data_IF_949380139105
#
_entry.id   IF_949380139105
#
_cell.length_a   1.000
_cell.length_b   1.000
_cell.length_c   1.000
_cell.angle_alpha   90.00
_cell.angle_beta   90.00
_cell.angle_gamma   90.00
#
_symmetry.space_group_name_H-M   'P 1'
#
loop_
_entity.id
_entity.type
_entity.pdbx_description
1 polymer ?
#
# COMPACT_ATOMS: atom_id res chain seq x y z
N UNK A 1 3.48 -18.00 7.49
CA UNK A 1 4.12 -16.83 8.25
C UNK A 1 3.59 -15.77 7.71
N UNK A 2 3.78 -14.44 8.39
CA UNK A 2 3.66 -12.93 8.09
C UNK A 2 4.65 -12.14 8.73
N UNK A 3 5.48 -11.30 8.51
CA UNK A 3 6.49 -10.21 8.81
C UNK A 3 5.94 -9.04 8.42
N UNK A 4 5.60 -8.19 9.52
CA UNK A 4 5.63 -6.97 9.36
C UNK A 4 6.14 -5.71 9.77
N UNK A 5 7.06 -5.49 8.79
CA UNK A 5 8.63 -4.58 9.42
C UNK A 5 8.98 -3.57 7.84
N UNK A 6 8.49 -2.32 8.04
CA UNK A 6 9.23 -1.64 6.92
C UNK A 6 10.44 -1.56 6.53
N UNK A 7 11.07 -1.79 5.41
CA UNK A 7 12.39 -1.78 4.86
C UNK A 7 12.71 -0.90 3.53
N UNK A 8 12.93 0.33 4.07
CA UNK A 8 13.57 1.13 2.53
C UNK A 8 14.91 0.65 2.06
N UNK A 9 15.25 1.44 0.88
CA UNK A 9 16.45 0.89 0.94
C UNK A 9 17.44 2.34 1.59
N UNK A 10 18.46 0.38 1.82
CA UNK A 10 19.76 1.14 2.31
C UNK A 10 20.81 2.03 1.31
N UNK A 11 20.86 3.40 2.03
CA UNK A 11 21.45 4.33 1.62
C UNK A 11 23.21 4.54 1.66
N UNK A 12 23.90 4.82 0.56
CA UNK A 12 25.19 4.88 0.49
C UNK A 12 25.98 5.18 1.33
N UNK A 13 25.19 5.82 2.02
CA UNK A 13 26.02 6.69 3.22
C UNK A 13 25.70 6.06 4.81
N UNK A 14 25.08 5.41 4.79
CA UNK A 14 24.82 4.22 5.69
C UNK A 14 25.73 2.72 5.33
N UNK A 15 25.84 3.08 4.14
CA UNK A 15 26.61 1.76 3.69
C UNK A 15 28.24 1.93 4.26
N UNK A 16 28.39 3.55 4.46
CA UNK A 16 29.95 3.85 4.54
C UNK A 16 30.40 3.68 5.75
N UNK A 17 29.34 4.45 6.48
CA UNK A 17 29.21 4.46 8.25
C UNK A 17 29.45 2.68 8.76
N UNK A 18 28.58 1.71 8.39
CA UNK A 18 28.52 0.73 8.49
C UNK A 18 30.20 -0.22 8.13
N UNK A 19 30.28 0.15 7.23
CA UNK A 19 31.96 0.00 6.75
C UNK A 19 33.43 0.45 7.61
N UNK A 20 32.58 1.78 8.12
CA UNK A 20 34.22 3.11 8.79
C UNK A 20 33.85 1.87 10.44
N UNK A 21 32.49 0.86 11.06
CA UNK A 21 32.64 0.91 12.36
C UNK A 21 32.82 -0.94 11.98
N UNK A 22 32.83 -1.19 10.86
CA UNK A 22 32.39 -2.87 10.51
C UNK A 22 32.95 -3.35 9.17
N UNK A 23 34.45 -3.22 9.10
CA UNK A 23 35.10 -3.16 8.15
C UNK A 23 34.28 -4.74 7.32
N UNK A 24 34.31 -4.75 5.89
CA UNK A 24 34.07 -5.31 5.28
C UNK A 24 32.40 -5.97 5.10
N UNK A 25 31.53 -5.00 6.26
CA UNK A 25 29.99 -5.82 6.64
C UNK A 25 29.16 -4.25 6.08
N UNK A 26 29.51 -2.89 5.06
CA UNK A 26 28.68 -1.93 4.64
C UNK A 26 28.24 -2.47 3.65
N UNK A 27 28.05 -3.62 3.12
CA UNK A 27 27.55 -3.96 1.71
C UNK A 27 26.20 -4.73 2.75
N UNK A 28 26.41 -5.55 3.38
CA UNK A 28 25.43 -5.94 4.94
C UNK A 28 24.35 -5.58 5.08
N UNK A 29 24.90 -4.12 5.18
CA UNK A 29 23.58 -3.26 6.10
C UNK A 29 22.29 -3.24 5.34
N UNK A 30 21.45 -3.37 6.09
CA UNK A 30 19.55 -3.54 6.03
C UNK A 30 19.53 -2.26 7.17
N UNK A 31 18.96 -1.54 6.43
CA UNK A 31 17.91 -0.26 6.93
C UNK A 31 16.72 -0.95 7.33
N UNK A 32 16.02 -0.20 8.46
CA UNK A 32 15.24 -0.73 8.94
C UNK A 32 14.36 -0.14 10.27
N UNK A 33 13.11 0.24 9.94
CA UNK A 33 12.61 0.61 11.44
C UNK A 33 12.66 -0.30 12.83
N UNK A 34 12.26 0.27 13.80
CA UNK A 34 12.40 -0.60 14.93
C UNK A 34 11.16 -1.44 15.25
N UNK A 35 10.31 -1.07 14.54
CA UNK A 35 8.80 -1.57 14.68
C UNK A 35 9.16 -3.28 14.04
N UNK A 36 8.70 -4.47 14.43
CA UNK A 36 9.07 -5.56 14.32
C UNK A 36 7.87 -6.54 14.60
N UNK A 37 6.91 -7.15 13.95
CA UNK A 37 5.60 -7.90 13.89
C UNK A 37 6.44 -9.38 12.90
N UNK A 38 6.47 -10.23 14.07
CA UNK A 38 6.33 -11.93 12.95
C UNK A 38 5.29 -12.50 13.63
N UNK A 39 4.70 -13.12 12.68
CA UNK A 39 3.69 -14.06 13.36
C UNK A 39 3.60 -15.43 12.39
N UNK A 40 3.68 -16.64 13.07
CA UNK A 40 3.59 -17.81 12.38
C UNK A 40 2.82 -18.54 12.60
N UNK A 41 2.29 -19.48 11.94
CA UNK A 41 1.00 -20.41 11.93
C UNK A 41 1.73 -21.60 12.99
N UNK A 42 0.88 -21.84 13.83
CA UNK A 42 1.41 -23.44 14.58
C UNK A 42 0.77 -24.69 13.64
N UNK A 43 1.58 -24.79 12.70
CA UNK A 43 1.48 -26.14 12.21
C UNK A 43 3.46 -26.70 11.72
N UNK A 44 4.00 -27.25 12.74
CA UNK A 44 5.26 -27.92 12.32
C UNK A 44 5.19 -28.69 12.20
N UNK A 45 6.21 -29.08 11.39
CA UNK A 45 6.32 -30.88 10.71
C UNK A 45 6.93 -31.60 11.08
N UNK A 46 8.17 -31.04 12.29
CA UNK A 46 8.86 -31.08 13.47
C UNK A 46 9.52 -30.29 14.87
N UNK A 47 9.50 -30.85 15.74
CA UNK A 47 10.05 -30.22 16.78
C UNK A 47 10.66 -28.75 16.28
N UNK A 48 10.07 -27.64 16.78
CA UNK A 48 10.60 -26.44 16.96
C UNK A 48 10.63 -25.57 17.99
N UNK A 49 11.86 -25.14 17.84
CA UNK A 49 12.24 -24.09 18.96
C UNK A 49 10.68 -22.82 19.03
N UNK A 50 10.65 -22.89 20.92
CA UNK A 50 9.85 -22.03 21.17
C UNK A 50 10.14 -20.47 20.78
N UNK A 51 9.83 -19.48 19.32
CA UNK A 51 9.97 -18.08 19.27
C UNK A 51 9.18 -17.69 19.54
N UNK A 52 8.32 -17.75 20.51
CA UNK A 52 7.37 -16.79 21.44
C UNK A 52 7.77 -16.26 22.50
N UNK A 53 9.05 -16.48 23.08
CA UNK A 53 10.23 -15.90 23.69
C UNK A 53 10.80 -14.92 23.19
N UNK A 54 10.95 -14.92 22.11
CA UNK A 54 11.91 -14.03 21.34
C UNK A 54 10.82 -12.69 20.65
N UNK A 55 9.92 -12.85 21.09
CA UNK A 55 8.52 -12.14 20.30
C UNK A 55 7.82 -12.37 19.28
N UNK A 56 7.85 -13.82 18.29
CA UNK A 56 7.21 -14.07 17.57
C UNK A 56 5.35 -14.40 18.00
N UNK A 57 4.77 -13.71 17.52
CA UNK A 57 3.65 -14.23 17.50
C UNK A 57 3.04 -15.86 17.01
N UNK A 58 2.88 -16.82 18.22
CA UNK A 58 2.47 -18.57 17.56
C UNK A 58 0.87 -18.46 17.24
N UNK A 59 0.02 -18.66 15.91
CA UNK A 59 -0.81 -18.67 16.26
C UNK A 59 -2.00 -19.24 15.42
N UNK A 60 -2.81 -20.33 15.82
CA UNK A 60 -3.51 -21.31 14.96
C UNK A 60 -4.02 -20.79 13.85
N UNK A 61 -4.48 -19.11 13.64
CA UNK A 61 -5.46 -18.22 12.68
C UNK A 61 -4.24 -17.63 12.46
N UNK A 62 -3.88 -17.01 11.13
CA UNK A 62 -2.79 -16.31 10.33
C UNK A 62 -3.63 -15.72 9.67
N UNK A 63 -4.33 -15.23 9.29
CA UNK A 63 -5.21 -14.83 8.16
C UNK A 63 -5.89 -13.55 8.99
N UNK A 64 -6.48 -13.23 9.88
CA UNK A 64 -6.51 -11.70 10.47
C UNK A 64 -5.08 -10.69 10.49
N UNK A 65 -4.29 -11.57 11.14
CA UNK A 65 -2.90 -10.24 11.07
C UNK A 65 -2.42 -10.39 9.54
N UNK A 66 -2.68 -11.52 8.45
CA UNK A 66 -2.19 -10.85 7.24
C UNK A 66 -2.83 -9.98 6.65
N UNK A 67 -4.06 -10.37 6.53
CA UNK A 67 -5.44 -9.27 6.15
C UNK A 67 -5.30 -7.90 6.24
N UNK A 68 -5.01 -7.63 7.75
CA UNK A 68 -5.28 -6.55 8.32
C UNK A 68 -3.54 -6.13 8.22
N UNK A 69 -2.73 -5.94 7.84
CA UNK A 69 -1.68 -5.84 7.91
C UNK A 69 -1.48 -5.28 5.88
N UNK A 70 -2.38 -6.04 5.10
CA UNK A 70 -2.08 -6.23 3.76
C UNK A 70 -3.12 -4.71 3.27
N UNK A 71 -4.34 -4.74 4.09
CA UNK A 71 -5.28 -3.99 3.81
C UNK A 71 -4.86 -2.59 4.15
N UNK A 72 -4.78 -2.18 5.68
CA UNK A 72 -3.93 -1.39 6.33
C UNK A 72 -3.16 -0.57 6.03
N UNK A 73 -2.16 -1.26 5.91
CA UNK A 73 -0.64 -0.87 5.80
C UNK A 73 -0.38 -0.59 4.28
N UNK A 74 -0.49 -1.73 3.87
CA UNK A 74 -0.33 -2.06 2.30
C UNK A 74 -0.72 -1.13 1.22
N UNK A 75 -2.20 -1.39 1.84
CA UNK A 75 -3.05 -0.51 0.96
C UNK A 75 -3.05 1.07 1.08
N UNK A 76 -2.91 1.25 2.91
CA UNK A 76 -2.74 2.57 2.96
C UNK A 76 -1.25 3.48 2.35
N UNK A 77 -0.69 2.82 2.14
CA UNK A 77 1.20 2.90 1.83
C UNK A 77 0.78 3.10 0.44
N UNK A 78 0.32 2.53 -0.20
CA UNK A 78 -0.16 2.39 -1.77
C UNK A 78 -0.89 3.48 -2.56
N UNK A 79 -1.81 3.91 -1.64
CA UNK A 79 -3.00 4.53 -1.78
C UNK A 79 -2.17 6.40 -1.29
N UNK A 80 -1.33 6.11 -0.27
CA UNK A 80 -0.96 7.92 -0.62
C UNK A 80 0.34 7.89 -1.40
N UNK A 81 1.28 7.19 -1.63
CA UNK A 81 2.20 7.31 -2.28
C UNK A 81 2.12 8.05 -3.75
N UNK A 82 0.82 7.55 -4.56
CA UNK A 82 0.33 8.18 -5.69
C UNK A 82 0.52 9.88 -5.25
N UNK A 83 -0.68 10.03 -4.60
CA UNK A 83 -1.38 11.44 -3.95
C UNK A 83 -0.30 12.22 -3.71
N UNK A 84 1.09 11.48 -2.94
CA UNK A 84 2.40 12.27 -2.64
C UNK A 84 3.10 12.60 -3.94
N UNK A 85 3.48 11.42 -4.83
CA UNK A 85 4.17 12.21 -6.06
C UNK A 85 3.44 12.84 -6.74
N UNK A 86 2.27 13.27 -7.03
CA UNK A 86 1.48 14.00 -7.92
C UNK A 86 1.61 15.38 -7.26
N UNK A 87 1.78 15.66 -5.81
CA UNK A 87 1.87 16.76 -5.10
C UNK A 87 3.44 16.84 -5.32
N UNK A 88 4.23 15.97 -5.89
CA UNK A 88 5.87 16.83 -5.94
C UNK A 88 6.51 16.65 -5.01
N UNK A 89 6.11 15.82 -3.89
CA UNK A 89 7.40 15.13 -2.57
C UNK A 89 7.94 13.81 -3.23
N UNK A 90 9.13 13.66 -2.29
CA UNK A 90 10.02 12.83 -3.02
C UNK A 90 10.01 11.44 -1.84
N UNK A 91 9.46 11.54 -0.16
CA UNK A 91 9.35 10.54 0.85
C UNK A 91 8.00 10.47 1.14
N UNK A 92 7.74 9.40 1.69
CA UNK A 92 6.35 8.83 2.38
C UNK A 92 6.21 10.21 3.41
N UNK A 93 7.49 10.26 4.18
CA UNK A 93 7.46 11.32 5.75
C UNK A 93 6.83 12.71 5.06
N UNK A 94 7.11 13.14 4.26
CA UNK A 94 6.96 14.50 3.69
C UNK A 94 4.95 14.66 3.54
N UNK A 95 4.46 12.99 2.70
CA UNK A 95 3.30 12.86 2.72
C UNK A 95 2.53 12.95 3.72
N UNK A 96 2.95 12.12 5.09
CA UNK A 96 1.92 12.62 6.02
C UNK A 96 2.09 13.90 6.96
N UNK A 97 2.87 14.54 6.68
CA UNK A 97 2.74 16.10 7.22
C UNK A 97 2.52 16.47 6.38
N UNK A 98 1.71 16.30 5.23
CA UNK A 98 0.38 17.25 4.61
C UNK A 98 -0.71 16.73 5.18
N UNK A 99 -1.23 17.91 5.77
CA UNK A 99 -2.68 17.95 6.35
C UNK A 99 -3.57 17.17 5.34
N UNK A 100 -3.66 17.45 4.28
CA UNK A 100 -4.56 16.85 3.42
C UNK A 100 -4.84 15.63 2.98
N UNK A 101 -3.46 15.18 2.87
CA UNK A 101 -3.30 13.77 3.10
C UNK A 101 -2.90 13.00 4.27
N UNK A 102 -2.28 13.24 4.91
CA UNK A 102 -3.25 12.41 6.40
C UNK A 102 -4.43 12.64 6.70
N UNK A 103 -5.57 13.66 6.54
CA UNK A 103 -6.78 13.46 6.68
C UNK A 103 -7.27 12.42 5.72
N UNK A 104 -7.12 12.08 4.02
CA UNK A 104 -7.15 11.06 3.25
C UNK A 104 -7.08 9.54 3.71
N UNK A 105 -5.42 9.92 4.62
CA UNK A 105 -5.08 7.99 5.13
C UNK A 105 -6.49 7.77 6.06
N UNK A 106 -6.64 8.72 6.94
CA UNK A 106 -7.52 8.82 8.10
C UNK A 106 -9.12 8.02 7.85
N UNK A 107 -9.45 8.94 6.75
CA UNK A 107 -10.90 8.71 6.13
C UNK A 107 -10.27 7.66 5.15
N UNK A 108 -9.77 7.19 5.27
CA UNK A 108 -9.50 6.09 3.73
C UNK A 108 -9.71 4.85 4.76
N UNK A 109 -8.55 4.37 6.05
CA UNK A 109 -8.88 3.56 7.29
C UNK A 109 -10.49 3.47 7.66
N UNK A 110 -10.56 4.01 8.24
CA UNK A 110 -11.49 4.31 9.57
C UNK A 110 -12.83 4.35 8.73
N UNK A 111 -13.34 4.78 7.66
CA UNK A 111 -14.34 5.18 6.74
C UNK A 111 -14.55 4.08 6.15
N UNK A 112 -13.34 3.62 5.39
CA UNK A 112 -13.34 2.37 4.29
C UNK A 112 -12.82 1.50 4.50
N UNK A 113 -11.48 0.88 5.04
CA UNK A 113 -10.79 -0.06 4.86
C UNK A 113 -11.49 -1.02 5.99
N UNK A 114 -11.15 0.15 7.11
CA UNK A 114 -11.58 -1.16 8.63
C UNK A 114 -13.15 -1.65 8.20
N UNK A 115 -14.35 -0.60 8.19
CA UNK A 115 -15.44 -1.34 7.78
C UNK A 115 -15.87 -1.91 6.67
N UNK A 116 -14.78 -2.61 6.16
CA UNK A 116 -14.66 -3.91 5.00
C UNK A 116 -14.05 -4.69 5.61
N UNK A 117 -13.10 -5.14 6.18
CA UNK A 117 -12.80 -5.99 7.34
C UNK A 117 -13.94 -7.06 7.90
N UNK A 118 -14.22 -8.42 7.88
CA UNK A 118 -15.00 -9.20 8.39
C UNK A 118 -13.77 -10.12 9.06
N UNK A 119 -13.10 -9.41 9.79
CA UNK A 119 -12.29 -10.18 11.13
C UNK A 119 -12.63 -10.27 12.30
N UNK A 120 -11.83 -11.63 13.23
CA UNK A 120 -11.89 -11.20 14.21
C UNK A 120 -10.85 -10.93 14.78
N UNK A 121 -10.17 -9.90 14.84
CA UNK A 121 -8.68 -9.65 15.85
C UNK A 121 -8.32 -9.50 17.18
N UNK A 122 -7.16 -10.12 17.51
CA UNK A 122 -7.10 -10.18 18.88
C UNK A 122 -6.35 -9.05 19.38
N UNK A 123 -6.27 -7.94 18.81
CA UNK A 123 -5.25 -6.70 19.15
C UNK A 123 -7.11 -5.37 18.77
N UNK A 124 -6.63 -4.46 19.21
CA UNK A 124 -7.67 -3.22 18.77
C UNK A 124 -7.66 -2.87 17.05
N UNK A 125 -8.06 -2.61 16.26
CA UNK A 125 -7.59 -2.47 14.64
C UNK A 125 -7.14 -0.34 14.81
N UNK A 126 -8.06 0.10 15.49
CA UNK A 126 -7.77 1.47 16.15
C UNK A 126 -6.58 1.82 16.03
N UNK A 127 -5.63 1.35 17.50
CA UNK A 127 -4.47 1.40 17.72
C UNK A 127 -3.81 0.88 16.51
N UNK A 128 -3.60 0.13 15.46
CA UNK A 128 -3.24 -0.67 14.93
C UNK A 128 -3.02 0.00 13.72
N UNK A 129 -3.88 1.13 14.01
CA UNK A 129 -4.03 2.09 12.49
C UNK A 129 -3.41 3.53 12.73
N UNK A 130 -3.10 3.60 14.22
CA UNK A 130 -2.57 5.44 14.89
C UNK A 130 -1.35 4.46 14.91
N UNK A 131 -0.70 3.19 14.56
CA UNK A 131 0.62 2.58 15.47
C UNK A 131 1.16 2.90 13.54
N UNK A 132 0.16 2.77 12.99
CA UNK A 132 0.64 2.34 11.17
C UNK A 132 0.85 3.74 10.75
N UNK A 133 0.42 4.93 11.07
CA UNK A 133 0.87 6.34 10.95
C UNK A 133 2.00 6.70 11.65
N UNK A 134 1.54 7.12 13.01
CA UNK A 134 3.42 6.62 13.47
C UNK A 134 4.33 6.61 12.29
N UNK A 135 4.61 4.93 12.31
CA UNK A 135 5.61 4.42 11.48
C UNK A 135 5.51 5.10 9.97
N UNK A 136 4.44 5.84 9.29
CA UNK A 136 4.83 6.41 8.20
C UNK A 136 4.80 7.76 8.26
N UNK A 137 5.44 8.43 9.81
CA UNK A 137 5.18 9.27 9.74
C UNK A 137 6.97 10.06 10.45
N UNK A 138 7.61 8.73 10.52
CA UNK A 138 9.37 8.50 10.83
C UNK A 138 9.82 9.56 9.63
N UNK A 139 10.72 10.02 10.39
CA UNK A 139 11.73 10.62 9.60
C UNK A 139 13.26 10.17 9.72
N UNK A 140 13.41 8.87 11.05
CA UNK A 140 14.87 8.13 10.84
C UNK A 140 14.53 6.82 9.92
N UNK A 141 13.36 6.75 9.08
CA UNK A 141 13.42 5.56 8.10
C UNK A 141 12.84 5.83 7.25
N UNK A 142 12.73 6.11 6.42
CA UNK A 142 12.09 7.45 5.49
C UNK A 142 12.41 6.30 4.32
N UNK A 143 11.25 6.15 3.68
CA UNK A 143 10.70 5.73 2.40
C UNK A 143 10.86 6.09 0.86
N UNK A 144 11.22 6.25 -0.11
CA UNK A 144 11.21 6.78 -1.58
C UNK A 144 9.67 6.65 -2.00
N UNK A 145 8.93 7.75 -2.39
CA UNK A 145 7.83 7.28 -2.80
C UNK A 145 8.04 6.80 -4.56
N UNK A 146 9.23 6.85 -4.97
CA UNK A 146 9.30 6.21 -6.23
C UNK A 146 9.57 4.53 -5.91
N UNK A 147 9.84 4.50 -5.05
CA UNK A 147 10.34 2.71 -4.90
C UNK A 147 8.66 2.22 -4.42
N UNK A 148 7.87 2.91 -3.67
CA UNK A 148 6.84 2.83 -3.61
C UNK A 148 5.73 2.89 -4.27
N UNK A 149 5.91 3.91 -5.19
CA UNK A 149 5.05 3.63 -6.58
C UNK A 149 4.82 2.27 -7.79
N UNK A 150 5.53 1.63 -7.16
CA UNK A 150 6.52 0.64 -8.53
C UNK A 150 5.30 -0.38 -8.14
N UNK A 151 4.38 -1.08 -9.21
CA UNK A 151 4.26 -1.95 -9.69
C UNK A 151 2.66 -2.07 -9.07
N UNK A 152 1.57 -1.40 -9.57
CA UNK A 152 0.96 -0.07 -9.08
C UNK A 152 -0.64 -1.63 -9.81
N UNK A 153 -0.30 -2.04 -10.46
CA UNK A 153 -1.56 -2.69 -11.19
C UNK A 153 -1.79 -4.50 -10.04
N UNK A 154 -1.00 -4.61 -9.87
CA UNK A 154 -1.06 -5.81 -8.50
C UNK A 154 -1.29 -5.37 -7.60
N UNK A 155 -0.54 -4.58 -6.87
CA UNK A 155 -0.74 -3.17 -5.77
C UNK A 155 -2.06 -2.94 -5.74
N UNK A 156 -2.95 -2.18 -6.51
CA UNK A 156 -4.49 -1.80 -6.30
C UNK A 156 -5.15 -3.22 -5.79
N UNK A 157 -4.83 -4.55 -7.01
CA UNK A 157 -5.51 -5.15 -7.17
C UNK A 157 -5.52 -6.20 -5.83
N UNK A 158 -4.27 -6.37 -4.97
CA UNK A 158 -4.48 -7.02 -4.29
C UNK A 158 -4.66 -6.37 -2.64
N UNK A 159 -4.40 -5.63 -2.62
CA UNK A 159 -4.71 -4.38 -1.46
C UNK A 159 -5.82 -3.44 -1.31
N UNK A 160 -6.21 -2.95 -2.80
CA UNK A 160 -7.73 -2.27 -2.72
C UNK A 160 -8.85 -3.01 -2.93
N UNK A 161 -8.28 -3.12 -4.24
CA UNK A 161 -9.46 -4.03 -4.57
C UNK A 161 -10.43 -5.01 -3.98
N UNK A 162 -10.52 -5.58 -2.93
CA UNK A 162 -10.93 -6.13 -1.88
C UNK A 162 -11.33 -5.46 -0.80
N UNK A 163 -11.26 -4.03 -0.64
CA UNK A 163 -11.63 -3.34 0.38
C UNK A 163 -13.37 -2.87 -0.83
N UNK A 164 -12.54 -1.93 -1.98
CA UNK A 164 -13.56 -1.71 -2.62
C UNK A 164 -14.93 -2.66 -3.06
N UNK A 165 -14.56 -4.03 -3.17
CA UNK A 165 -15.28 -4.49 -3.66
C UNK A 165 -16.70 -4.77 -1.98
N UNK A 166 -16.55 -4.82 -0.93
CA UNK A 166 -16.84 -4.96 0.39
C UNK A 166 -18.08 -3.87 0.80
N UNK A 167 -16.89 -2.59 -0.05
CA UNK A 167 -17.53 -1.00 0.50
C UNK A 167 -19.10 -1.03 -0.89
N UNK A 168 -18.47 -1.95 -1.97
CA UNK A 168 -19.54 -2.17 -3.06
C UNK A 168 -20.97 -2.76 -2.59
N UNK A 169 -20.61 -4.10 -2.23
CA UNK A 169 -21.46 -4.81 -1.65
C UNK A 169 -22.29 -3.93 -0.37
N UNK A 170 -22.01 -3.04 0.21
CA UNK A 170 -22.68 -2.48 1.26
C UNK A 170 -23.57 -1.29 0.93
N UNK A 171 -23.33 -1.01 -0.74
CA UNK A 171 -23.94 -0.07 -1.39
C UNK A 171 -23.43 1.38 -1.34
N UNK A 172 -21.91 1.32 -0.39
CA UNK A 172 -21.20 2.72 0.17
C UNK A 172 -20.87 3.20 -1.21
N UNK A 173 -20.52 4.45 -0.86
CA UNK A 173 -19.32 5.02 -2.07
C UNK A 173 -18.09 5.39 -1.65
N UNK A 174 -16.78 4.22 -1.62
CA UNK A 174 -15.89 4.81 -1.55
C UNK A 174 -15.50 5.80 -1.86
N UNK A 175 -15.16 7.06 -1.65
CA UNK A 175 -14.61 8.58 -2.07
C UNK A 175 -13.08 8.43 -2.22
N UNK A 176 -12.32 7.62 -1.15
CA UNK A 176 -11.04 7.96 -0.91
C UNK A 176 -10.41 6.53 -1.37
N UNK A 177 -11.28 5.59 -1.59
CA UNK A 177 -10.58 4.68 -2.37
C UNK A 177 -10.41 5.07 -3.86
N UNK A 178 -11.74 5.49 -4.40
CA UNK A 178 -11.81 6.19 -5.91
C UNK A 178 -10.87 7.34 -6.03
N UNK A 179 -10.61 8.36 -5.09
CA UNK A 179 -9.04 9.00 -5.12
C UNK A 179 -7.96 8.54 -5.02
N UNK A 180 -7.72 7.18 -4.46
CA UNK A 180 -6.19 6.66 -4.63
C UNK A 180 -6.07 5.83 -5.94
N UNK A 181 -7.33 5.56 -6.47
CA UNK A 181 -6.95 4.69 -8.10
C UNK A 181 -7.10 6.07 -9.17
N UNK A 182 -7.62 6.85 -9.04
CA UNK A 182 -7.32 8.19 -9.55
C UNK A 182 -6.16 9.10 -9.63
N UNK A 183 -5.13 8.76 -8.50
CA UNK A 183 -3.88 9.16 -8.04
C UNK A 183 -3.21 8.15 -8.66
N UNK A 184 -3.30 6.36 -8.74
CA UNK A 184 -2.59 6.20 -9.48
C UNK A 184 -2.56 6.16 -11.41
N UNK A 185 -3.97 6.41 -11.57
CA UNK A 185 -4.43 6.58 -12.86
C UNK A 185 -3.77 7.74 -13.69
N UNK A 186 -3.39 8.82 -12.98
CA UNK A 186 -2.78 10.03 -13.32
C UNK A 186 -1.25 9.78 -13.55
N UNK A 187 -0.79 9.30 -12.39
CA UNK A 187 0.53 8.94 -12.27
C UNK A 187 0.96 8.02 -13.47
N UNK A 188 0.41 7.20 -13.81
CA UNK A 188 0.36 6.44 -14.84
C UNK A 188 0.53 6.81 -16.08
N UNK A 189 -0.88 8.16 -16.17
CA UNK A 189 -1.02 8.55 -17.71
C UNK A 189 0.29 9.16 -17.96
N UNK A 190 0.70 10.47 -16.82
CA UNK A 190 1.75 11.17 -17.18
C UNK A 190 3.28 10.27 -17.08
N UNK A 191 3.31 9.14 -16.60
CA UNK A 191 4.71 8.26 -17.22
C UNK A 191 4.42 8.36 -18.78
N UNK A 192 3.11 7.19 -19.14
CA UNK A 192 2.91 6.98 -20.36
C UNK A 192 3.08 8.31 -21.53
N UNK A 193 2.85 9.47 -21.18
CA UNK A 193 2.78 10.88 -22.04
C UNK A 193 4.23 11.35 -21.78
N UNK A 194 4.72 10.56 -21.38
CA UNK A 194 6.37 11.17 -20.88
C UNK A 194 6.95 12.15 -20.20
N UNK A 195 6.28 12.09 -19.07
CA UNK A 195 7.11 13.05 -18.06
C UNK A 195 8.22 12.65 -17.47
N UNK A 196 9.20 13.48 -18.01
CA UNK A 196 10.52 12.72 -17.16
C UNK A 196 10.63 13.05 -15.53
N UNK A 197 9.77 13.66 -15.20
CA UNK A 197 9.70 13.85 -13.04
C UNK A 197 9.32 12.54 -12.75
N UNK A 198 8.44 11.69 -13.70
CA UNK A 198 8.27 10.25 -12.94
C UNK A 198 8.92 9.42 -13.20
N UNK A 199 9.49 8.58 -12.38
CA UNK A 199 9.82 7.17 -12.74
C UNK A 199 8.93 5.96 -12.50
N UNK A 200 8.63 5.09 -13.02
CA UNK A 200 7.58 4.00 -12.84
C UNK A 200 7.63 2.84 -13.39
N UNK A 201 7.76 1.83 -12.81
CA UNK A 201 8.21 0.50 -12.99
C UNK A 201 7.19 -0.26 -13.03
N UNK A 202 6.78 -1.38 -13.69
CA UNK A 202 5.54 -1.81 -13.91
C UNK A 202 5.33 -2.59 -14.71
N UNK A 203 5.98 -3.96 -13.86
CA UNK A 203 5.38 -5.33 -14.70
C UNK A 203 4.63 -5.41 -15.95
N UNK A 204 3.08 -4.81 -15.49
CA UNK A 204 2.06 -5.09 -16.10
C UNK A 204 2.24 -3.96 -17.23
N UNK A 205 3.21 -3.28 -17.60
CA UNK A 205 2.93 -1.90 -18.30
C UNK A 205 2.04 -2.64 -19.66
N UNK A 206 2.53 -3.24 -20.31
CA UNK A 206 1.50 -3.92 -22.07
C UNK A 206 0.02 -3.79 -21.25
N UNK A 207 -0.39 -4.69 -20.19
CA UNK A 207 -1.73 -4.44 -20.17
C UNK A 207 -2.27 -2.85 -19.45
N UNK A 208 -1.82 -2.43 -19.13
CA UNK A 208 -1.94 -0.77 -18.18
C UNK A 208 -1.77 0.47 -19.33
N UNK A 209 -0.63 0.08 -20.08
CA UNK A 209 -0.57 1.47 -21.19
C UNK A 209 -1.48 1.47 -22.34
N UNK A 210 -2.09 0.79 -22.91
CA UNK A 210 -3.32 0.80 -23.67
C UNK A 210 -4.66 1.53 -22.88
N UNK A 211 -4.61 1.06 -21.65
CA UNK A 211 -5.85 1.65 -20.86
C UNK A 211 -5.59 3.60 -20.66
N UNK A 212 -4.31 3.94 -20.59
CA UNK A 212 -4.05 5.35 -20.52
C UNK A 212 -3.52 6.33 -21.45
N UNK A 213 -4.41 5.94 -22.53
CA UNK A 213 -4.34 6.69 -24.21
C UNK A 213 -5.30 7.19 -23.98
N UNK A 214 -5.71 8.68 -24.62
CA UNK A 214 -6.42 9.22 -24.43
C UNK A 214 -7.54 8.82 -25.21
N UNK A 215 -8.93 9.52 -24.60
CA UNK A 215 -10.07 8.34 -24.62
C UNK A 215 -10.14 6.78 -24.43
N UNK A 216 -9.08 6.59 -23.78
CA UNK A 216 -9.22 4.87 -23.14
C UNK A 216 -9.32 4.85 -21.54
N UNK A 217 -10.52 6.36 -21.30
CA UNK A 217 -11.08 6.30 -19.71
C UNK A 217 -11.87 5.42 -19.60
N UNK A 218 -12.86 4.75 -20.47
CA UNK A 218 -14.03 3.76 -20.43
C UNK A 218 -13.37 2.76 -20.16
N UNK A 219 -12.66 2.32 -21.24
CA UNK A 219 -11.92 1.10 -21.22
C UNK A 219 -11.00 0.79 -19.69
N UNK A 220 -10.58 1.64 -19.18
CA UNK A 220 -9.37 1.76 -18.07
C UNK A 220 -10.59 1.30 -16.85
N UNK A 221 -12.21 2.25 -16.71
CA UNK A 221 -13.04 1.64 -15.71
C UNK A 221 -13.34 0.54 -15.83
N UNK A 222 -14.00 -0.10 -16.96
CA UNK A 222 -14.65 -1.36 -17.15
C UNK A 222 -13.58 -2.93 -17.51
N UNK A 223 -12.64 -2.14 -16.81
CA UNK A 223 -11.60 -3.23 -17.42
C UNK A 223 -11.48 -4.41 -16.44
N UNK A 224 -11.93 -5.70 -17.10
CA UNK A 224 -12.13 -7.22 -16.05
C UNK A 224 -10.58 -7.18 -15.20
N UNK A 225 -9.17 -6.95 -16.21
CA UNK A 225 -8.20 -7.56 -15.70
C UNK A 225 -7.50 -6.76 -14.55
N UNK A 226 -8.13 -5.39 -13.94
CA UNK A 226 -8.14 -4.41 -12.77
C UNK A 226 -8.90 -4.57 -11.92
N UNK A 227 -10.80 -4.94 -12.42
CA UNK A 227 -11.23 -4.92 -11.35
C UNK A 227 -12.30 -6.12 -11.33
N UNK A 228 -11.65 -6.91 -12.09
CA UNK A 228 -12.85 -8.61 -11.54
C UNK A 228 -14.11 -7.88 -12.34
N UNK A 229 -14.90 -8.63 -11.56
CA UNK A 229 -16.14 -7.89 -11.97
C UNK A 229 -17.25 -7.20 -11.08
N UNK A 230 -16.35 -6.34 -10.78
CA UNK A 230 -17.02 -5.16 -10.16
C UNK A 230 -17.82 -4.50 -11.80
N UNK A 231 -17.13 -4.45 -12.42
CA UNK A 231 -17.99 -3.11 -13.56
C UNK A 231 -19.12 -3.78 -13.50
N UNK A 232 -19.14 -5.34 -13.61
CA UNK A 232 -20.23 -5.53 -14.50
C UNK A 232 -21.46 -6.16 -13.13
N UNK A 233 -21.01 -5.97 -11.92
CA UNK A 233 -21.82 -6.66 -10.87
C UNK A 233 -22.73 -5.10 -9.97
N UNK A 234 -21.15 -3.83 -10.66
CA UNK A 234 -22.02 -2.35 -9.66
C UNK A 234 -21.40 -1.19 -10.95
N UNK A 235 -23.29 -1.31 -11.09
CA UNK A 235 -23.24 -0.12 -12.46
C UNK A 235 -22.62 1.31 -11.55
N UNK A 236 -22.55 1.69 -10.48
CA UNK A 236 -22.58 2.87 -10.07
C UNK A 236 -20.75 3.13 -9.96
N UNK A 237 -19.95 1.96 -10.34
CA UNK A 237 -18.27 1.78 -10.23
C UNK A 237 -18.02 3.12 -10.76
N UNK A 238 -18.17 2.78 -12.24
CA UNK A 238 -17.29 2.89 -13.43
C UNK A 238 -17.69 4.59 -13.75
N UNK A 239 -19.09 4.79 -13.65
CA UNK A 239 -19.87 6.11 -13.42
C UNK A 239 -19.28 7.21 -12.63
N UNK A 240 -18.62 6.42 -10.91
CA UNK A 240 -18.73 7.80 -9.67
C UNK A 240 -16.67 7.44 -9.86
N UNK A 241 -16.18 6.51 -10.47
CA UNK A 241 -14.89 6.67 -10.44
C UNK A 241 -14.20 7.49 -11.83
N UNK A 242 -15.10 7.27 -12.88
CA UNK A 242 -14.97 8.24 -14.02
C UNK A 242 -15.34 9.76 -13.23
N UNK A 243 -16.49 10.24 -12.51
CA UNK A 243 -16.42 11.42 -11.96
C UNK A 243 -15.42 12.27 -11.19
N UNK A 244 -14.66 11.35 -10.73
CA UNK A 244 -13.81 11.83 -9.87
C UNK A 244 -12.06 12.28 -10.51
N UNK A 245 -12.33 10.95 -11.69
CA UNK A 245 -11.25 11.24 -12.78
C UNK A 245 -11.01 12.44 -13.25
N UNK A 246 -12.42 13.12 -13.74
CA UNK A 246 -12.31 14.07 -14.78
C UNK A 246 -12.66 15.63 -13.95
N UNK A 247 -12.67 15.35 -12.31
CA UNK A 247 -12.55 16.69 -11.28
C UNK A 247 -11.41 16.86 -11.20
#
# INVERSE_FOLDING_TARGET
CMVDRITPRTHDDLRREVEELFPSHGNDAIQTEEYSQWVMENKFIADFPDLSQVGVTITSYIDPYEETKIRILNGGHTSLAYLGALSGYTTFDQVMRNKSHLDHFRKLQREEIIPSLDIKLPFDIYEYVDMVESRFSSVTNVDELERICMDGFTKFHTFIVPSLRVCLNQGKRPIQIYKSIAAWYIYSRKFAKGCKKIRYNEPNWLLLEPLLQDGALDSFVSNERLWGDIPKNYITFSRDLKSILMS
#
